data_IF_920621399976
#
_entry.id   IF_920621399976
#
_cell.length_a   1.000
_cell.length_b   1.000
_cell.length_c   1.000
_cell.angle_alpha   90.00
_cell.angle_beta   90.00
_cell.angle_gamma   90.00
#
_symmetry.space_group_name_H-M   'P 1'
#
loop_
_entity.id
_entity.type
_entity.pdbx_description
1 polymer ?
#
# COMPACT_ATOMS: atom_id res chain seq x y z
N UNK A 1 8.38 2.15 16.67
CA UNK A 1 8.52 3.59 16.16
C UNK A 1 9.02 3.63 14.90
N UNK A 2 8.12 3.83 13.75
CA UNK A 2 8.83 3.74 12.47
C UNK A 2 10.27 4.72 12.42
N UNK A 3 11.25 4.39 12.37
CA UNK A 3 12.23 5.19 11.98
C UNK A 3 12.14 5.27 10.24
N UNK A 4 11.80 6.73 10.05
CA UNK A 4 11.48 7.43 8.89
C UNK A 4 12.61 8.11 8.29
N UNK A 5 13.47 8.39 7.63
CA UNK A 5 14.55 9.01 6.44
C UNK A 5 15.05 10.10 7.40
N UNK A 6 13.92 11.14 7.55
CA UNK A 6 14.08 12.80 8.22
C UNK A 6 13.83 12.41 9.07
N UNK A 7 13.33 11.47 10.22
CA UNK A 7 14.45 11.46 11.87
C UNK A 7 15.66 10.89 11.88
N UNK A 8 16.28 10.20 10.86
CA UNK A 8 17.57 9.87 10.82
C UNK A 8 18.72 10.64 10.41
N UNK A 9 18.22 11.72 9.30
CA UNK A 9 18.67 12.63 8.95
C UNK A 9 18.88 14.06 10.02
N UNK A 10 17.84 14.01 10.95
CA UNK A 10 18.13 15.00 12.31
C UNK A 10 19.18 14.44 13.08
N UNK A 11 18.85 12.82 13.59
CA UNK A 11 19.70 12.09 14.35
C UNK A 11 21.30 12.30 14.31
N UNK A 12 21.62 12.57 12.65
CA UNK A 12 22.90 12.47 12.09
C UNK A 12 22.91 14.18 12.70
N UNK A 13 22.15 15.25 11.85
CA UNK A 13 22.58 16.49 12.09
C UNK A 13 22.73 17.18 13.17
N UNK A 14 21.98 16.61 14.67
CA UNK A 14 22.20 16.72 16.20
C UNK A 14 23.15 16.40 16.61
N UNK A 15 23.88 15.65 15.98
CA UNK A 15 24.84 14.61 16.13
C UNK A 15 24.63 13.30 17.55
N UNK A 16 23.58 12.75 17.08
CA UNK A 16 23.18 11.57 17.95
C UNK A 16 23.78 10.45 17.17
N UNK A 17 24.12 10.41 16.10
CA UNK A 17 24.18 9.61 15.71
C UNK A 17 25.93 10.02 14.56
N UNK A 18 26.82 8.86 14.91
CA UNK A 18 27.76 9.04 13.68
C UNK A 18 28.19 8.92 12.18
N UNK A 19 28.51 9.34 11.38
CA UNK A 19 28.64 9.21 10.24
C UNK A 19 28.68 7.88 9.08
N UNK A 20 28.65 6.86 10.08
CA UNK A 20 29.14 5.71 10.10
C UNK A 20 27.49 4.67 10.66
N UNK A 21 27.51 5.18 11.46
CA UNK A 21 25.65 4.07 12.14
C UNK A 21 24.68 5.24 11.17
N UNK A 22 24.74 6.12 10.69
CA UNK A 22 23.77 6.97 9.67
C UNK A 22 23.76 6.37 8.51
N UNK A 23 24.83 5.76 8.07
CA UNK A 23 24.94 5.19 6.68
C UNK A 23 24.29 3.87 7.32
N UNK A 24 25.00 3.07 7.59
CA UNK A 24 24.10 1.76 8.07
C UNK A 24 22.92 1.69 8.15
N UNK A 25 22.38 2.61 9.14
CA UNK A 25 20.63 2.59 9.37
C UNK A 25 20.03 3.41 8.30
N UNK A 26 20.66 4.12 7.15
CA UNK A 26 20.30 4.49 5.96
C UNK A 26 19.88 3.47 5.08
N UNK A 27 20.68 2.43 5.39
CA UNK A 27 20.72 1.07 4.57
C UNK A 27 19.74 0.61 4.55
N UNK A 28 20.04 0.26 5.93
CA UNK A 28 18.62 -0.84 6.41
C UNK A 28 17.08 -0.85 6.20
N UNK A 29 17.17 0.67 5.89
CA UNK A 29 15.77 1.27 6.04
C UNK A 29 15.13 1.28 4.79
N UNK A 30 16.84 1.43 3.55
CA UNK A 30 16.03 1.03 1.81
C UNK A 30 16.26 -0.29 1.56
N UNK A 31 16.68 -1.19 2.05
CA UNK A 31 16.14 -2.76 1.93
C UNK A 31 14.52 -2.77 2.71
N UNK A 32 14.42 -2.29 3.98
CA UNK A 32 13.31 -2.67 4.21
C UNK A 32 11.46 -2.28 3.49
N UNK A 33 12.23 -0.87 2.80
CA UNK A 33 11.07 -0.75 1.54
C UNK A 33 11.26 -1.28 0.33
N UNK A 34 12.61 -2.11 0.07
CA UNK A 34 12.26 -2.98 -1.35
C UNK A 34 11.78 -4.29 -1.08
N UNK A 35 11.73 -4.87 0.25
CA UNK A 35 11.37 -5.88 0.71
C UNK A 35 9.65 -6.14 0.65
N UNK A 36 9.05 -4.60 1.21
CA UNK A 36 7.57 -3.85 1.15
C UNK A 36 6.93 -3.55 -0.36
N UNK A 37 7.77 -3.51 -0.88
CA UNK A 37 7.51 -3.48 -2.65
C UNK A 37 7.12 -4.21 -3.06
N UNK A 38 7.00 -5.14 -2.50
CA UNK A 38 5.80 -6.18 -3.09
C UNK A 38 4.04 -6.18 -3.36
N UNK A 39 3.92 -4.86 -3.98
CA UNK A 39 2.82 -4.49 -4.80
C UNK A 39 2.02 -5.76 -5.33
N UNK A 40 0.95 -6.69 -3.70
CA UNK A 40 0.26 -7.33 -4.76
C UNK A 40 -0.87 -6.61 -5.37
N UNK A 41 -0.98 -6.93 -6.68
CA UNK A 41 -2.27 -6.28 -7.14
C UNK A 41 -3.81 -6.92 -6.54
N UNK A 42 -4.18 -5.80 -6.43
CA UNK A 42 -5.83 -5.34 -5.81
C UNK A 42 -6.04 -5.74 -6.98
N UNK A 43 -7.08 -7.37 -6.25
CA UNK A 43 -8.28 -8.01 -7.13
C UNK A 43 -9.25 -6.81 -6.91
N UNK A 44 -10.11 -6.71 -8.79
CA UNK A 44 -10.91 -5.92 -8.69
C UNK A 44 -12.14 -6.94 -8.87
N UNK A 45 -12.95 -6.57 -7.53
CA UNK A 45 -14.06 -7.26 -7.07
C UNK A 45 -14.81 -6.66 -8.10
N UNK A 46 -15.66 -7.95 -9.17
CA UNK A 46 -16.82 -7.51 -10.25
C UNK A 46 -17.85 -7.11 -9.19
N UNK A 47 -18.35 -6.12 -9.38
CA UNK A 47 -20.15 -6.12 -8.86
C UNK A 47 -20.69 -6.49 -9.85
N UNK A 48 -21.34 -7.81 -9.20
CA UNK A 48 -22.25 -8.43 -9.59
C UNK A 48 -23.99 -7.66 -9.78
N UNK A 49 -23.66 -6.91 -10.08
CA UNK A 49 -25.10 -6.18 -10.75
C UNK A 49 -26.22 -7.43 -10.95
N UNK A 50 -26.73 -7.90 -9.35
CA UNK A 50 -27.99 -8.45 -9.87
C UNK A 50 -28.97 -7.98 -10.43
N UNK A 51 -29.18 -7.15 -11.46
CA UNK A 51 -30.38 -6.68 -12.12
C UNK A 51 -31.16 -7.31 -12.70
N UNK A 52 -32.53 -7.42 -11.67
CA UNK A 52 -33.23 -8.18 -11.28
C UNK A 52 -33.82 -7.49 -12.94
N UNK A 53 -33.88 -9.23 -14.08
CA UNK A 53 -34.55 -9.08 -15.35
C UNK A 53 -36.41 -9.47 -14.50
N UNK A 54 -36.82 -8.27 -14.32
CA UNK A 54 -38.31 -8.14 -14.08
C UNK A 54 -38.31 -7.48 -15.49
N UNK A 55 -38.95 -8.78 -16.40
CA UNK A 55 -39.15 -8.53 -17.39
C UNK A 55 -40.90 -9.57 -17.73
N UNK A 56 -41.96 -9.37 -16.67
CA UNK A 56 -43.01 -9.15 -17.25
C UNK A 56 -43.87 -10.23 -18.52
N UNK A 57 -44.25 -11.07 -18.41
CA UNK A 57 -44.80 -12.28 -19.39
C UNK A 57 -46.08 -12.66 -18.78
N UNK A 58 -47.46 -11.62 -18.71
CA UNK A 58 -48.32 -11.55 -18.88
C UNK A 58 -49.16 -11.13 -20.04
N UNK A 59 -49.58 -11.21 -20.49
CA UNK A 59 -50.48 -11.97 -20.36
C UNK A 59 -51.80 -12.10 -21.64
N UNK A 60 -52.85 -13.42 -22.06
CA UNK A 60 -53.38 -13.42 -23.06
C UNK A 60 -53.53 -12.83 -24.58
N UNK A 61 -54.20 -14.21 -25.41
CA UNK A 61 -55.05 -14.25 -26.28
C UNK A 61 -54.85 -13.20 -27.49
N UNK A 62 -54.52 -14.42 -29.12
CA UNK A 62 -55.77 -14.56 -30.05
C UNK A 62 -55.65 -15.83 -31.12
#
# INVERSE_FOLDING_TARGET
MQTNLKTLSRQYANGTLSKEEYRRARMDLLESVQEKDQTQPQATVPISTSDESDTQNGDRDD
#
